data_IF_587053775416
#
_entry.id   IF_587053775416
#
_cell.length_a   1.000
_cell.length_b   1.000
_cell.length_c   1.000
_cell.angle_alpha   90.00
_cell.angle_beta   90.00
_cell.angle_gamma   90.00
#
_symmetry.space_group_name_H-M   'P 1'
#
loop_
_entity.id
_entity.type
_entity.pdbx_description
1 polymer ?
#
# COMPACT_ATOMS: atom_id res chain seq x y z
N UNK A 1 -18.92 5.58 -8.82
CA UNK A 1 -18.54 6.55 -9.44
C UNK A 1 -16.92 6.70 -8.07
N UNK A 2 -15.88 6.88 -9.08
CA UNK A 2 -14.43 7.32 -7.85
C UNK A 2 -14.56 8.76 -7.20
N UNK A 3 -13.76 8.76 -6.14
CA UNK A 3 -13.48 9.85 -5.68
C UNK A 3 -12.94 11.15 -6.11
N UNK A 4 -13.66 12.12 -6.48
CA UNK A 4 -12.56 12.90 -7.13
C UNK A 4 -11.42 13.78 -6.40
N UNK A 5 -10.61 13.67 -7.23
CA UNK A 5 -8.96 14.15 -6.58
C UNK A 5 -8.54 15.23 -7.03
N UNK A 6 -9.96 16.51 -7.25
CA UNK A 6 -10.22 18.14 -8.07
C UNK A 6 -9.11 17.95 -8.69
N UNK A 7 -8.56 17.23 -9.37
CA UNK A 7 -7.46 17.44 -10.73
C UNK A 7 -5.98 17.00 -10.36
N UNK A 8 -5.73 16.71 -8.86
CA UNK A 8 -4.80 16.76 -8.50
C UNK A 8 -3.81 14.61 -8.29
N UNK A 9 -2.83 14.75 -8.47
CA UNK A 9 -2.10 13.59 -8.81
C UNK A 9 -1.63 13.13 -7.59
N UNK A 10 -2.53 11.84 -7.09
CA UNK A 10 -2.21 10.73 -6.02
C UNK A 10 -1.50 9.63 -6.48
N UNK A 11 0.37 9.87 -6.12
CA UNK A 11 1.13 8.82 -6.13
C UNK A 11 0.81 7.55 -5.06
N UNK A 12 0.66 6.58 -5.07
CA UNK A 12 0.18 5.40 -4.40
C UNK A 12 1.47 4.37 -4.79
N UNK A 13 2.18 4.42 -3.78
CA UNK A 13 3.17 3.01 -3.59
C UNK A 13 2.98 1.97 -2.43
N UNK A 14 3.45 0.92 -3.13
CA UNK A 14 3.58 -0.01 -1.86
C UNK A 14 5.37 -0.24 -1.55
N UNK A 15 5.46 -0.34 -0.13
CA UNK A 15 6.45 -0.39 0.43
C UNK A 15 7.49 -1.67 -0.15
N UNK A 16 9.41 -1.10 -0.39
CA UNK A 16 9.96 -2.01 -0.78
C UNK A 16 9.64 -3.42 0.02
N UNK A 17 10.65 -4.40 -0.62
CA UNK A 17 10.58 -5.74 0.16
C UNK A 17 11.14 -5.62 1.78
N UNK A 18 10.71 -6.47 2.41
CA UNK A 18 10.90 -6.49 3.71
C UNK A 18 11.73 -7.97 4.07
N UNK A 19 12.22 -7.95 4.80
CA UNK A 19 12.91 -9.26 5.76
C UNK A 19 11.53 -10.31 5.54
N UNK A 20 10.83 -9.83 5.88
CA UNK A 20 9.08 -11.20 6.15
C UNK A 20 8.73 -11.15 4.84
N UNK A 21 8.61 -10.17 3.84
CA UNK A 21 8.16 -10.28 2.57
C UNK A 21 9.33 -11.78 2.06
N UNK A 22 10.59 -11.76 1.98
CA UNK A 22 11.71 -12.44 1.63
C UNK A 22 11.24 -13.86 1.86
N UNK A 23 10.98 -14.58 3.48
CA UNK A 23 10.61 -16.08 4.34
C UNK A 23 9.09 -15.88 3.91
N UNK A 24 8.48 -15.33 2.96
CA UNK A 24 6.55 -15.33 3.13
C UNK A 24 5.94 -15.58 4.68
N UNK A 25 6.64 -14.61 5.38
CA UNK A 25 6.13 -14.47 6.42
C UNK A 25 4.77 -13.27 6.35
N UNK A 26 3.46 -13.45 7.19
CA UNK A 26 2.74 -12.58 7.13
C UNK A 26 3.07 -11.34 8.31
N UNK A 27 2.96 -9.64 7.87
CA UNK A 27 3.16 -8.57 8.65
C UNK A 27 2.00 -8.12 8.24
N UNK A 28 1.31 -7.53 9.32
CA UNK A 28 0.04 -6.89 9.47
C UNK A 28 0.37 -5.57 10.54
N UNK A 29 -0.53 -5.24 11.48
CA UNK A 29 -0.27 -3.97 12.32
C UNK A 29 0.82 -4.35 13.79
N UNK A 30 0.66 -5.64 13.83
CA UNK A 30 1.40 -5.65 14.90
C UNK A 30 3.65 -6.04 14.29
N UNK A 31 3.55 -6.15 13.20
CA UNK A 31 4.92 -5.89 12.72
C UNK A 31 5.75 -4.64 12.47
N UNK A 32 5.31 -3.50 13.28
CA UNK A 32 5.64 -2.15 13.29
C UNK A 32 6.99 -1.81 12.71
N UNK A 33 7.96 -2.64 13.27
CA UNK A 33 9.34 -2.63 13.07
C UNK A 33 10.60 -3.35 12.15
N UNK A 34 9.44 -4.27 11.37
CA UNK A 34 10.32 -5.14 10.22
C UNK A 34 11.16 -4.16 9.26
N UNK A 35 12.14 -4.47 8.86
CA UNK A 35 12.98 -4.13 8.32
C UNK A 35 13.11 -4.01 6.67
N UNK A 36 13.16 -2.64 5.84
CA UNK A 36 13.54 -3.30 4.48
C UNK A 36 14.50 -4.22 4.49
N UNK A 37 14.41 -5.07 3.19
CA UNK A 37 15.68 -5.62 3.00
C UNK A 37 16.50 -4.89 2.14
N UNK A 38 17.99 -5.19 1.23
CA UNK A 38 18.86 -4.26 0.69
C UNK A 38 18.11 -4.41 -0.87
N UNK A 39 17.62 -4.79 -1.21
CA UNK A 39 16.27 -5.12 -2.68
C UNK A 39 15.35 -4.18 -2.79
N UNK A 40 14.86 -3.86 -0.86
CA UNK A 40 13.61 -3.08 -0.87
C UNK A 40 14.16 -1.73 -0.63
N UNK A 41 14.69 -1.64 -0.54
CA UNK A 41 15.84 -0.17 -0.22
C UNK A 41 16.39 0.35 -1.70
N UNK A 42 16.37 -0.97 -2.65
CA UNK A 42 16.90 -0.43 -4.45
C UNK A 42 15.57 -0.11 -4.76
N UNK A 43 14.80 -0.85 -4.34
CA UNK A 43 13.10 -0.80 -5.21
C UNK A 43 12.83 0.79 -4.95
N UNK A 44 12.75 1.16 -3.49
CA UNK A 44 12.65 2.28 -2.82
C UNK A 44 13.20 4.03 -3.82
N UNK A 45 14.24 3.59 -4.06
CA UNK A 45 15.18 4.31 -4.62
C UNK A 45 14.59 4.58 -6.30
N UNK A 46 14.44 3.27 -6.76
CA UNK A 46 13.95 3.66 -8.29
C UNK A 46 12.82 3.88 -8.56
N UNK A 47 11.80 3.75 -7.16
CA UNK A 47 10.26 4.56 -7.27
C UNK A 47 10.80 5.74 -7.44
N UNK A 48 11.43 6.19 -6.31
CA UNK A 48 11.97 7.62 -5.87
C UNK A 48 12.38 8.78 -7.59
N UNK A 49 13.46 7.87 -8.40
CA UNK A 49 14.18 8.29 -9.65
C UNK A 49 12.81 8.50 -10.71
N UNK A 50 11.96 7.26 -10.64
CA UNK A 50 10.72 7.67 -11.76
C UNK A 50 9.08 8.95 -11.49
N UNK A 51 9.33 8.98 -9.92
CA UNK A 51 8.62 9.94 -9.34
C UNK A 51 9.15 11.14 -9.49
N UNK A 52 10.15 11.57 -9.38
CA UNK A 52 11.29 12.43 -10.18
C UNK A 52 11.03 13.04 -11.39
N UNK A 53 10.94 11.92 -12.31
CA UNK A 53 10.93 12.18 -13.51
C UNK A 53 9.43 12.54 -14.05
N UNK A 54 8.62 11.94 -12.85
CA UNK A 54 7.18 12.25 -12.97
C UNK A 54 6.49 13.73 -13.11
N UNK A 55 6.82 13.88 -11.80
CA UNK A 55 6.35 15.42 -10.82
C UNK A 55 7.09 16.61 -11.83
N UNK A 56 8.01 16.68 -12.39
CA UNK A 56 9.40 17.85 -13.04
C UNK A 56 10.30 18.66 -11.59
N UNK A 57 10.45 19.56 -12.39
CA UNK A 57 11.70 20.22 -11.31
C UNK A 57 10.97 21.13 -10.60
N UNK A 58 10.15 21.67 -10.43
CA UNK A 58 8.82 22.43 -9.04
C UNK A 58 8.26 21.38 -8.43
N UNK A 59 7.60 20.17 -8.73
CA UNK A 59 6.46 20.01 -7.92
C UNK A 59 7.09 19.67 -6.80
N UNK A 60 6.44 19.69 -5.69
CA UNK A 60 6.53 18.75 -4.20
C UNK A 60 5.28 18.43 -3.88
N UNK A 61 5.28 16.69 -4.40
CA UNK A 61 3.96 16.34 -3.15
C UNK A 61 3.83 16.27 -1.85
N UNK A 62 3.05 16.77 -1.34
CA UNK A 62 2.27 16.69 0.39
C UNK A 62 2.69 14.61 0.38
N UNK A 63 3.62 14.71 1.32
CA UNK A 63 4.14 13.19 1.85
C UNK A 63 3.22 12.76 2.71
N UNK A 64 2.84 11.37 2.56
CA UNK A 64 1.54 10.75 3.60
C UNK A 64 2.37 9.12 3.84
N UNK A 65 2.46 8.96 4.78
CA UNK A 65 2.91 7.40 5.45
C UNK A 65 2.04 6.45 6.23
N UNK A 66 1.82 5.12 6.08
CA UNK A 66 1.27 4.72 6.95
C UNK A 66 2.65 4.37 7.96
N UNK A 67 2.15 4.53 9.60
CA UNK A 67 3.26 4.45 10.56
C UNK A 67 3.92 3.55 10.76
N UNK A 68 4.07 2.05 10.11
CA UNK A 68 4.83 1.28 10.18
C UNK A 68 6.01 1.64 9.57
N UNK A 69 7.40 1.49 9.98
CA UNK A 69 9.03 1.56 9.80
C UNK A 69 8.99 1.01 8.65
N UNK A 70 8.51 -0.31 7.65
CA UNK A 70 9.02 -0.34 6.10
C UNK A 70 8.31 0.85 4.82
N UNK A 71 7.04 0.98 5.66
CA UNK A 71 6.68 2.42 5.09
C UNK A 71 7.71 3.69 4.96
N UNK A 72 7.91 4.40 6.17
CA UNK A 72 8.69 5.31 6.58
C UNK A 72 10.08 5.10 5.51
N UNK A 73 10.79 4.04 6.12
CA UNK A 73 12.08 3.71 5.15
C UNK A 73 12.12 3.84 3.93
N UNK A 74 11.12 3.14 3.47
CA UNK A 74 10.32 3.38 1.56
C UNK A 74 10.17 4.86 1.20
N UNK A 75 9.56 5.56 2.33
CA UNK A 75 9.27 7.54 2.10
C UNK A 75 11.01 7.70 2.20
N UNK A 76 11.50 7.43 2.81
CA UNK A 76 12.97 8.23 3.20
C UNK A 76 13.65 8.01 2.03
N UNK A 77 13.47 7.26 1.89
CA UNK A 77 14.62 6.89 0.16
C UNK A 77 13.91 7.30 -0.93
N UNK A 78 12.84 7.58 -1.24
CA UNK A 78 11.83 8.17 -2.26
C UNK A 78 12.16 10.13 -1.95
N UNK A 79 12.08 10.56 -0.52
CA UNK A 79 12.18 11.65 -0.55
C UNK A 79 13.49 12.38 -1.05
N UNK A 80 14.75 11.57 -0.49
CA UNK A 80 16.18 11.93 -0.70
C UNK A 80 16.16 12.06 -2.58
N UNK A 81 15.32 11.20 -3.07
CA UNK A 81 15.21 11.46 -4.74
C UNK A 81 14.59 12.78 -5.58
N UNK A 82 14.04 13.03 -4.78
CA UNK A 82 12.89 13.92 -5.06
C UNK A 82 13.19 15.18 -4.68
N UNK A 83 14.02 14.75 -3.85
CA UNK A 83 14.73 16.26 -3.03
C UNK A 83 13.38 17.10 -1.80
N UNK A 84 12.94 15.94 -0.88
CA UNK A 84 11.25 16.33 -0.18
C UNK A 84 11.80 16.50 1.24
N UNK A 85 11.20 17.17 1.93
CA UNK A 85 11.81 17.31 3.41
C UNK A 85 10.99 15.95 3.71
N UNK A 86 11.80 15.34 4.56
CA UNK A 86 10.84 13.69 5.16
C UNK A 86 10.62 14.47 6.12
N UNK A 87 11.14 15.28 7.14
CA UNK A 87 10.45 15.60 8.87
C UNK A 87 9.22 16.34 8.14
N UNK A 88 8.08 16.49 7.24
CA UNK A 88 7.11 17.11 6.44
C UNK A 88 5.91 16.37 6.43
N UNK A 89 6.26 14.71 6.38
CA UNK A 89 5.75 13.67 6.26
C UNK A 89 4.11 13.38 7.47
N UNK A 90 3.40 13.42 6.48
CA UNK A 90 1.90 13.31 7.52
C UNK A 90 2.06 11.77 7.47
N UNK A 91 1.50 11.33 9.01
CA UNK A 91 1.89 9.65 9.43
C UNK A 91 0.39 9.29 9.84
N UNK A 92 -0.37 8.60 9.42
CA UNK A 92 -1.61 8.12 9.78
C UNK A 92 -1.80 6.48 9.57
N UNK A 93 -2.01 6.20 10.81
CA UNK A 93 -2.19 4.80 10.95
C UNK A 93 -3.26 4.16 10.36
N UNK A 94 -4.46 4.89 9.73
CA UNK A 94 -5.02 4.64 8.63
C UNK A 94 -4.93 4.17 7.19
N UNK A 95 -3.54 4.40 7.18
CA UNK A 95 -3.08 3.40 6.08
C UNK A 95 -2.30 2.62 6.46
N UNK A 96 -1.97 1.65 7.82
CA UNK A 96 -1.09 0.62 8.19
C UNK A 96 -2.20 -0.66 7.00
N UNK A 97 -1.21 -1.62 7.16
CA UNK A 97 -1.73 -2.82 6.39
C UNK A 97 -3.00 -3.33 7.21
N UNK A 98 -3.57 -4.49 6.59
CA UNK A 98 -4.67 -4.85 6.69
C UNK A 98 -4.21 -6.12 8.02
N UNK A 99 -4.73 -6.11 9.09
CA UNK A 99 -4.55 -6.45 10.58
C UNK A 99 -4.57 -7.63 10.63
N UNK A 100 -4.07 -8.60 10.59
CA UNK A 100 -4.17 -10.40 10.20
C UNK A 100 -4.17 -10.70 11.29
N UNK A 101 -4.46 -10.39 12.76
CA UNK A 101 -4.72 -10.60 14.29
C UNK A 101 -3.41 -11.62 14.17
N UNK A 102 -4.06 -13.30 14.81
CA UNK A 102 -3.35 -13.99 15.04
C UNK A 102 -2.19 -14.79 13.80
N UNK A 103 -2.26 -14.55 12.93
CA UNK A 103 -1.45 -15.04 11.79
C UNK A 103 -0.51 -14.01 12.06
N UNK A 104 -0.06 -13.50 12.29
CA UNK A 104 0.97 -12.26 12.53
C UNK A 104 2.23 -13.22 12.40
N UNK A 105 3.15 -12.49 12.13
CA UNK A 105 4.69 -13.61 12.05
C UNK A 105 4.77 -14.70 11.47
N UNK A 106 3.44 -15.64 11.17
CA UNK A 106 3.09 -16.85 10.91
C UNK A 106 3.80 -16.48 9.14
N UNK A 107 4.45 -18.06 8.54
CA UNK A 107 3.70 -18.29 7.31
C UNK A 107 2.87 -18.83 6.62
N UNK A 108 2.37 -18.04 5.20
CA UNK A 108 1.22 -19.09 4.92
C UNK A 108 0.70 -20.21 4.55
N UNK A 109 1.74 -21.22 4.59
CA UNK A 109 1.85 -22.71 4.39
C UNK A 109 1.46 -23.01 6.05
N UNK A 110 2.32 -22.54 7.32
CA UNK A 110 1.56 -23.23 8.63
C UNK A 110 0.36 -22.44 8.92
N UNK A 111 -0.08 -21.70 8.26
CA UNK A 111 -1.50 -21.00 9.11
C UNK A 111 -2.28 -22.28 7.61
N UNK A 112 -2.18 -22.21 6.48
CA UNK A 112 -3.31 -23.16 5.57
C UNK A 112 -2.87 -24.80 6.05
N UNK A 113 -1.80 -25.21 6.57
CA UNK A 113 -1.52 -26.47 7.40
C UNK A 113 -2.58 -26.82 8.36
N UNK A 114 -3.11 -25.74 8.94
CA UNK A 114 -4.23 -25.67 10.22
C UNK A 114 -5.40 -25.01 10.28
N UNK A 115 -6.11 -24.46 9.32
CA UNK A 115 -7.49 -23.98 8.81
C UNK A 115 -7.63 -24.28 7.36
N UNK A 116 -6.84 -24.77 6.78
CA UNK A 116 -7.05 -25.49 5.05
C UNK A 116 -6.64 -23.98 4.37
N UNK A 117 -7.06 -24.02 3.55
CA UNK A 117 -6.56 -23.10 2.33
C UNK A 117 -7.33 -21.67 3.25
N UNK A 118 -6.59 -20.44 3.10
CA UNK A 118 -6.93 -18.70 3.56
C UNK A 118 -6.66 -17.63 2.01
N UNK A 119 -6.71 -18.56 1.09
CA UNK A 119 -6.33 -17.19 0.00
C UNK A 119 -7.41 -18.01 -0.87
N UNK A 120 -8.21 -17.27 -1.70
CA UNK A 120 -9.08 -17.55 -2.54
C UNK A 120 -7.98 -16.89 -3.94
N UNK A 121 -8.18 -17.87 -4.74
CA UNK A 121 -7.20 -18.23 -6.15
C UNK A 121 -7.55 -17.15 -7.36
N UNK A 122 -8.88 -16.93 -7.13
CA UNK A 122 -9.24 -16.05 -8.49
C UNK A 122 -8.96 -14.55 -8.24
N UNK A 123 -8.60 -13.92 -7.00
CA UNK A 123 -8.92 -12.76 -6.55
C UNK A 123 -7.41 -12.57 -6.07
N UNK A 124 -6.87 -13.53 -5.14
CA UNK A 124 -5.12 -13.51 -4.37
C UNK A 124 -5.55 -12.68 -2.83
N UNK A 125 -7.14 -12.88 -2.62
CA UNK A 125 -7.51 -12.23 -1.27
C UNK A 125 -7.63 -12.77 -0.20
N UNK A 126 -7.77 -12.89 1.07
CA UNK A 126 -8.39 -13.42 1.87
C UNK A 126 -9.20 -14.02 2.04
N UNK A 127 -9.77 -15.34 1.88
CA UNK A 127 -11.03 -15.92 1.55
C UNK A 127 -11.90 -15.90 3.05
N UNK A 128 -11.04 -16.03 4.35
CA UNK A 128 -11.89 -15.86 5.64
C UNK A 128 -11.01 -14.79 6.23
N UNK A 129 -11.91 -13.74 7.29
CA UNK A 129 -11.10 -13.12 7.99
C UNK A 129 -10.06 -13.59 9.13
N UNK A 130 -8.90 -12.65 9.13
CA UNK A 130 -7.86 -13.81 10.31
C UNK A 130 -8.71 -13.29 12.01
N UNK A 131 -8.55 -13.83 12.78
CA UNK A 131 -9.11 -14.00 14.41
C UNK A 131 -8.27 -13.13 14.75
N UNK A 132 -9.13 -11.96 15.07
CA UNK A 132 -8.65 -11.08 16.03
C UNK A 132 -8.19 -9.71 15.15
N UNK A 133 -8.15 -10.24 13.54
CA UNK A 133 -7.67 -9.26 12.75
C UNK A 133 -8.79 -8.53 12.00
N UNK A 134 -8.47 -7.60 10.88
CA UNK A 134 -9.56 -6.78 10.00
C UNK A 134 -9.54 -7.50 8.76
N UNK A 135 -10.95 -7.48 8.56
CA UNK A 135 -11.26 -7.78 6.42
C UNK A 135 -11.42 -7.05 6.01
N UNK A 136 -12.09 -6.82 4.65
CA UNK A 136 -11.44 -5.45 3.64
C UNK A 136 -12.50 -4.64 3.83
N UNK A 137 -13.69 -4.70 4.35
CA UNK A 137 -14.67 -3.77 4.78
C UNK A 137 -14.19 -2.98 5.67
N UNK A 138 -13.22 -3.33 6.98
CA UNK A 138 -12.62 -2.50 8.02
C UNK A 138 -11.47 -1.60 7.34
N UNK A 139 -11.06 -1.99 6.44
CA UNK A 139 -10.05 -1.54 5.41
C UNK A 139 -10.81 -0.21 4.98
N UNK A 140 -11.58 -0.81 4.18
CA UNK A 140 -12.74 0.20 3.15
C UNK A 140 -13.17 1.15 4.40
N UNK A 141 -13.32 1.00 5.21
CA UNK A 141 -14.56 2.05 6.14
C UNK A 141 -12.99 2.83 6.84
N UNK A 142 -11.74 2.51 7.24
CA UNK A 142 -10.78 3.16 7.42
C UNK A 142 -10.43 4.23 6.83
N UNK A 143 -10.23 4.03 5.66
CA UNK A 143 -9.49 4.66 4.43
C UNK A 143 -10.52 5.90 3.54
N UNK A 144 -11.95 5.45 4.03
CA UNK A 144 -13.04 6.30 3.83
C UNK A 144 -12.81 7.54 4.45
N UNK A 145 -12.90 7.20 5.36
CA UNK A 145 -12.42 8.14 6.93
C UNK A 145 -11.52 8.67 6.00
N UNK A 146 -10.39 8.58 6.15
CA UNK A 146 -8.93 9.04 5.43
C UNK A 146 -9.36 10.31 4.81
N UNK A 147 -9.70 9.49 3.29
CA UNK A 147 -10.07 10.30 2.20
C UNK A 147 -10.84 11.39 2.58
N UNK A 148 -11.90 11.15 2.99
CA UNK A 148 -12.94 12.09 3.43
C UNK A 148 -12.44 13.34 3.96
N UNK A 149 -11.02 13.12 5.11
CA UNK A 149 -10.54 14.19 5.82
C UNK A 149 -9.34 14.98 4.99
N UNK A 150 -9.25 14.44 3.81
CA UNK A 150 -7.74 15.37 2.80
C UNK A 150 -8.72 16.32 2.11
N UNK A 151 -8.15 17.60 1.75
CA UNK A 151 -8.23 18.86 0.98
C UNK A 151 -8.01 18.71 -0.46
N UNK A 152 -7.42 17.67 -0.51
CA UNK A 152 -6.99 17.54 -2.37
C UNK A 152 -7.11 18.65 -2.82
N UNK A 153 -5.85 19.71 -2.08
CA UNK A 153 -5.24 21.03 -2.40
C UNK A 153 -4.02 21.03 -3.31
N UNK A 154 -3.39 19.95 -2.94
CA UNK A 154 -2.00 19.86 -3.71
C UNK A 154 -1.46 18.08 -4.18
N UNK A 155 -0.75 18.03 -5.32
CA UNK A 155 -0.32 16.49 -5.32
C UNK A 155 0.03 15.91 -4.11
N UNK A 156 -0.18 14.48 -3.94
CA UNK A 156 0.17 13.61 -2.87
C UNK A 156 1.21 12.34 -3.08
N UNK A 157 2.32 12.08 -2.48
CA UNK A 157 3.25 11.05 -2.91
C UNK A 157 2.21 9.73 -0.85
N UNK A 158 1.74 8.74 -1.59
CA UNK A 158 1.14 7.96 -0.49
C UNK A 158 1.45 6.45 -0.27
N UNK A 159 2.67 6.30 0.68
CA UNK A 159 3.57 4.86 0.96
C UNK A 159 2.70 4.18 2.29
N UNK A 160 1.75 3.04 1.53
CA UNK A 160 0.88 2.09 2.35
C UNK A 160 1.84 0.76 1.61
N UNK A 161 0.73 -0.41 1.80
CA UNK A 161 1.23 -1.70 1.90
C UNK A 161 0.31 -2.67 0.63
N UNK A 162 0.32 -3.34 0.82
CA UNK A 162 -0.36 -4.93 -0.93
C UNK A 162 -1.68 -4.30 -0.41
N UNK A 163 -2.13 -5.10 0.84
CA UNK A 163 -3.85 -4.69 0.89
C UNK A 163 -4.75 -3.62 0.97
N UNK A 164 -4.11 -2.58 1.64
CA UNK A 164 -4.54 -1.05 1.77
C UNK A 164 -4.50 -0.56 0.55
N UNK A 165 -3.09 -0.43 0.01
CA UNK A 165 -3.31 0.21 -1.36
C UNK A 165 -4.00 -0.61 -2.50
N UNK A 166 -4.70 -1.93 -2.50
CA UNK A 166 -5.31 -1.96 -3.25
C UNK A 166 -6.86 -1.74 -2.81
N UNK A 167 -7.17 -1.86 -1.90
CA UNK A 167 -8.71 -0.90 -1.26
C UNK A 167 -8.28 0.54 -1.47
N UNK A 168 -7.70 1.35 -1.17
CA UNK A 168 -7.29 2.63 -1.54
C UNK A 168 -7.63 2.74 -2.45
N UNK A 169 -6.75 2.16 -3.73
CA UNK A 169 -7.03 2.35 -5.58
C UNK A 169 -8.40 1.62 -5.64
N UNK A 170 -9.01 0.86 -5.23
CA UNK A 170 -10.54 0.65 -5.49
C UNK A 170 -11.55 1.96 -5.07
N UNK A 171 -11.40 2.31 -4.05
CA UNK A 171 -12.23 3.46 -3.59
C UNK A 171 -11.91 4.82 -4.33
N UNK A 172 -10.34 4.84 -4.58
CA UNK A 172 -10.39 6.26 -5.31
C UNK A 172 -10.43 6.25 -7.35
N UNK A 173 -10.57 4.48 -7.75
CA UNK A 173 -11.27 4.32 -9.06
C UNK A 173 -12.71 4.35 -8.60
N UNK A 174 -13.45 4.28 -7.75
CA UNK A 174 -15.01 3.75 -8.05
C UNK A 174 -15.05 2.51 -8.43
N UNK A 175 -14.04 1.57 -7.89
CA UNK A 175 -14.73 0.32 -8.54
C UNK A 175 -15.44 -0.58 -7.52
N UNK A 176 -16.61 -1.32 -8.12
CA UNK A 176 -17.77 -1.89 -7.26
C UNK A 176 -17.36 -2.73 -6.63
N UNK A 177 -17.59 -2.96 -5.09
CA UNK A 177 -17.85 -3.52 -3.94
C UNK A 177 -17.71 -4.78 -4.68
N UNK A 178 -16.57 -5.81 -4.30
CA UNK A 178 -16.76 -7.58 -4.38
C UNK A 178 -17.61 -8.56 -3.12
N UNK A 179 -18.46 -8.31 -3.46
CA UNK A 179 -19.59 -8.54 -2.45
C UNK A 179 -19.29 -10.09 -1.33
N UNK A 180 -17.85 -10.75 -1.70
CA UNK A 180 -17.73 -11.82 -0.77
C UNK A 180 -16.59 -11.48 -0.20
N UNK A 181 -16.04 -9.59 -0.36
CA UNK A 181 -15.06 -9.06 0.48
C UNK A 181 -15.68 -7.71 0.99
N UNK A 182 -16.75 -7.27 0.87
CA UNK A 182 -17.15 -6.50 1.22
C UNK A 182 -16.32 -4.98 0.91
N UNK A 183 -15.97 -4.61 -0.37
CA UNK A 183 -14.54 -3.98 -0.38
C UNK A 183 -14.82 -3.79 -1.42
N UNK A 184 -14.01 -2.69 -2.11
CA UNK A 184 -13.93 -1.99 -3.82
C UNK A 184 -12.23 -2.30 -3.39
N UNK A 185 -12.33 -3.78 -4.61
CA UNK A 185 -10.58 -4.20 -4.45
C UNK A 185 -9.82 -3.66 -5.64
N UNK A 186 -8.73 -3.16 -6.03
CA UNK A 186 -8.00 -2.81 -7.30
C UNK A 186 -7.28 -4.06 -7.51
N UNK A 187 -6.40 -4.53 -8.63
CA UNK A 187 -5.41 -5.46 -8.58
C UNK A 187 -3.95 -5.22 -7.70
N UNK A 188 -3.66 -6.65 -7.34
CA UNK A 188 -2.27 -6.33 -6.83
C UNK A 188 -1.54 -5.35 -7.28
N UNK A 189 -0.58 -4.66 -6.41
CA UNK A 189 0.51 -4.07 -7.17
C UNK A 189 1.98 -5.34 -6.34
N UNK A 190 3.21 -4.96 -7.20
CA UNK A 190 4.34 -5.51 -7.05
C UNK A 190 4.86 -4.93 -6.05
N UNK A 191 6.00 -5.33 -4.98
CA UNK A 191 6.71 -4.95 -4.36
C UNK A 191 7.69 -3.02 -4.99
N UNK A 192 7.54 -2.36 -4.52
CA UNK A 192 8.38 -1.15 -5.00
C UNK A 192 7.56 -1.09 -6.37
N UNK A 193 6.55 -0.96 -6.55
CA UNK A 193 5.58 -0.59 -7.36
C UNK A 193 4.91 0.57 -7.17
N UNK A 194 4.86 1.63 -7.73
CA UNK A 194 4.14 2.63 -7.75
C UNK A 194 2.99 3.17 -8.75
N UNK A 195 1.76 3.59 -8.31
CA UNK A 195 0.78 3.97 -9.51
C UNK A 195 0.23 5.70 -9.36
N UNK A 196 0.42 6.89 -10.49
CA UNK A 196 -0.95 7.79 -9.77
C UNK A 196 -2.27 7.70 -10.52
N UNK A 197 -2.98 8.08 -9.66
CA UNK A 197 -4.41 8.36 -9.35
C UNK A 197 -4.99 9.74 -9.84
N UNK A 198 -5.40 10.00 -10.72
CA UNK A 198 -6.12 11.66 -11.24
C UNK A 198 -7.73 11.46 -11.10
N UNK A 199 -8.80 11.94 -10.50
CA UNK A 199 -9.69 11.45 -11.09
C UNK A 199 -10.67 10.68 -11.41
N UNK A 200 -10.11 9.30 -10.78
CA UNK A 200 -10.75 8.01 -11.26
C UNK A 200 -9.65 7.28 -12.53
N UNK A 201 -8.95 7.96 -13.12
CA UNK A 201 -8.10 7.43 -14.06
C UNK A 201 -6.52 7.11 -13.26
N UNK A 202 -6.48 5.57 -13.46
CA UNK A 202 -5.32 4.83 -13.11
C UNK A 202 -4.38 4.96 -13.74
N UNK A 203 -2.69 5.30 -14.14
CA UNK A 203 -1.51 5.08 -14.80
C UNK A 203 -0.80 4.28 -13.70
N UNK A 204 0.22 3.96 -14.60
CA UNK A 204 1.75 2.75 -13.63
C UNK A 204 2.72 3.94 -13.89
N UNK A 205 3.64 4.16 -12.69
CA UNK A 205 4.38 5.09 -12.84
C UNK A 205 5.84 4.50 -12.61
N UNK A 206 5.63 3.17 -12.22
CA UNK A 206 6.78 2.20 -11.83
C UNK A 206 6.30 0.57 -11.87
N UNK A 207 6.29 -0.16 -12.44
CA UNK A 207 6.00 -1.50 -12.40
C UNK A 207 7.48 -2.34 -11.01
N UNK A 208 7.41 -2.27 -9.36
CA UNK A 208 8.77 -2.87 -9.15
C UNK A 208 8.85 -4.59 -9.58
N UNK A 209 10.12 -4.80 -9.99
CA UNK A 209 10.21 -5.90 -10.54
C UNK A 209 11.20 -6.91 -9.13
N UNK A 210 10.14 -6.49 -8.02
CA UNK A 210 9.64 -7.10 -6.66
C UNK A 210 9.02 -8.61 -7.30
N UNK A 211 9.73 -9.84 -6.58
CA UNK A 211 8.62 -11.27 -7.09
C UNK A 211 7.13 -10.62 -6.16
N UNK A 212 6.39 -10.81 -7.28
CA UNK A 212 5.14 -10.65 -6.81
C UNK A 212 4.81 -11.66 -6.46
N UNK A 213 3.82 -11.65 -5.21
CA UNK A 213 3.40 -12.29 -4.25
C UNK A 213 3.34 -14.01 -5.00
N UNK A 214 4.11 -14.66 -4.00
CA UNK A 214 4.22 -15.83 -4.36
C UNK A 214 3.02 -16.85 -3.09
N UNK A 215 2.18 -16.66 -3.71
CA UNK A 215 0.95 -17.30 -3.30
C UNK A 215 1.24 -19.15 -3.50
#
# INVERSE_FOLDING_TARGET
>A
MGISTHNRRLFIARHGETVFNKVARMQGQAELHTPLTWEGCVQAKMMGRSLANYLGADARPQLWSSTAGRALQTLALIAEEIDADWHETNRDDRLLEIDVGRWSSRTYADIAAEIGPIVDVEHKLFSVRPDGGEYYEDVAQRLSHWLGALPFDQDMLIICHGMTARVLRGLLLGIEPLAQFGAPIAPSLAQGSMVMIRDGVEALVIDGSGLGERA
#
